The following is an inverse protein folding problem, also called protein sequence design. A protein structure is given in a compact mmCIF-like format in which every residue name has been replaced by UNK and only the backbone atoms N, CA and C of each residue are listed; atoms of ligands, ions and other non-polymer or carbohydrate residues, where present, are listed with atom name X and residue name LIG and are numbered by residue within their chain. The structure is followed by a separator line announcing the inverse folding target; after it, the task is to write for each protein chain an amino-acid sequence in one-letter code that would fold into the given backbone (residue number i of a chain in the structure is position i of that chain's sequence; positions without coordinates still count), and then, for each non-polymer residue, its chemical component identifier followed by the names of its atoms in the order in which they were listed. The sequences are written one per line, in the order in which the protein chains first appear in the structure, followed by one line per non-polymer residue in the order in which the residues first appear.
data_IF_900937684045
#
_entry.id   IF_900937684045
#
_cell.length_a   1.000
_cell.length_b   1.000
_cell.length_c   1.000
_cell.angle_alpha   90.00
_cell.angle_beta   90.00
_cell.angle_gamma   90.00
#
_symmetry.space_group_name_H-M   'P 1'
#
loop_
_entity.id
_entity.type
_entity.pdbx_description
1 polymer ?
#
# COMPACT_ATOMS: atom_id res chain seq x y z
N UNK A 1 11.12 -12.55 24.64
CA UNK A 1 10.73 -11.16 23.40
C UNK A 1 10.33 -12.63 22.22
N UNK A 2 9.19 -12.69 22.24
CA UNK A 2 8.55 -12.93 21.02
C UNK A 2 9.02 -12.82 19.65
N UNK A 3 9.67 -13.71 18.81
CA UNK A 3 9.92 -13.37 17.58
C UNK A 3 8.78 -12.92 16.90
N UNK A 4 8.43 -11.48 15.94
CA UNK A 4 7.48 -11.05 15.28
C UNK A 4 6.95 -12.27 14.00
N UNK A 5 8.18 -12.74 13.91
CA UNK A 5 8.55 -13.93 12.42
C UNK A 5 7.92 -15.17 12.50
N UNK A 6 7.43 -15.41 13.89
CA UNK A 6 7.26 -16.85 14.09
C UNK A 6 5.11 -17.32 14.07
N UNK A 7 4.76 -15.90 13.84
CA UNK A 7 3.11 -15.99 14.17
C UNK A 7 2.88 -15.73 12.38
N UNK A 8 3.75 -16.08 11.65
CA UNK A 8 3.41 -16.03 9.93
C UNK A 8 3.05 -16.96 9.87
N UNK A 9 4.08 -17.94 9.77
CA UNK A 9 4.40 -19.40 9.53
C UNK A 9 2.85 -20.68 9.62
N UNK A 10 2.72 -20.48 10.82
CA UNK A 10 1.86 -21.04 11.46
C UNK A 10 -0.04 -21.01 10.32
N UNK A 11 -0.21 -19.38 10.70
CA UNK A 11 -1.19 -19.06 9.86
C UNK A 11 -1.12 -19.62 8.41
N UNK A 12 -0.17 -19.29 7.88
CA UNK A 12 -0.15 -19.76 6.41
C UNK A 12 -0.19 -20.85 6.09
N UNK A 13 0.51 -22.32 7.04
CA UNK A 13 0.01 -23.60 6.65
C UNK A 13 -1.49 -23.97 6.84
N UNK A 14 -2.30 -23.73 7.67
CA UNK A 14 -3.34 -24.09 7.93
C UNK A 14 -4.51 -23.40 6.31
N UNK A 15 -4.03 -22.15 5.91
CA UNK A 15 -5.18 -21.85 5.11
C UNK A 15 -4.42 -21.86 3.71
N UNK A 16 -3.13 -22.56 3.46
CA UNK A 16 -2.54 -23.82 2.50
C UNK A 16 -3.47 -24.75 2.36
N UNK A 17 -3.91 -25.64 3.45
CA UNK A 17 -4.69 -26.45 2.81
C UNK A 17 -5.98 -26.33 2.17
N UNK A 18 -6.89 -25.16 2.71
CA UNK A 18 -8.26 -24.59 2.58
C UNK A 18 -8.34 -23.84 0.66
N UNK A 19 -6.77 -23.70 0.30
CA UNK A 19 -6.69 -22.89 -1.24
C UNK A 19 -6.29 -23.94 -2.32
N UNK A 20 -6.14 -25.17 -2.10
CA UNK A 20 -5.42 -26.29 -3.23
C UNK A 20 -6.59 -27.05 -3.58
N UNK A 21 -8.06 -26.63 -3.19
CA UNK A 21 -9.17 -27.67 -3.66
C UNK A 21 -9.88 -27.14 -4.57
N UNK A 22 -9.26 -27.06 -5.71
CA UNK A 22 -9.95 -26.33 -6.68
C UNK A 22 -11.65 -25.85 -7.01
N UNK A 23 -12.24 -26.25 -6.21
CA UNK A 23 -13.96 -26.39 -5.59
C UNK A 23 -13.56 -25.27 -4.80
N UNK A 24 -12.78 -24.16 -4.02
CA UNK A 24 -13.59 -23.07 -3.29
C UNK A 24 -12.94 -21.66 -4.04
N UNK A 25 -12.68 -21.48 -5.12
CA UNK A 25 -12.58 -20.50 -5.79
C UNK A 25 -13.75 -19.31 -6.01
N UNK A 26 -14.66 -20.32 -6.45
CA UNK A 26 -15.84 -19.29 -6.40
C UNK A 26 -16.95 -18.98 -5.11
N UNK A 27 -16.51 -19.72 -4.06
CA UNK A 27 -16.88 -19.61 -2.49
C UNK A 27 -16.02 -18.32 -2.08
N UNK A 28 -14.85 -18.37 -2.38
CA UNK A 28 -13.70 -16.87 -1.85
C UNK A 28 -13.76 -15.63 -2.74
N UNK A 29 -14.41 -15.77 -3.74
CA UNK A 29 -15.28 -14.48 -4.72
C UNK A 29 -16.48 -14.03 -3.89
N UNK A 30 -16.99 -14.85 -3.57
CA UNK A 30 -18.31 -14.48 -2.66
C UNK A 30 -18.07 -14.15 -1.28
N UNK A 31 -16.98 -14.25 -0.60
CA UNK A 31 -16.49 -13.78 0.63
C UNK A 31 -15.56 -12.55 0.71
N UNK A 32 -15.50 -12.15 -0.63
CA UNK A 32 -14.78 -10.61 -0.59
C UNK A 32 -15.63 -9.40 0.50
N UNK A 33 -14.77 -9.41 1.60
CA UNK A 33 -15.44 -8.43 2.60
C UNK A 33 -15.04 -7.02 2.19
N UNK A 34 -14.01 -6.29 2.13
CA UNK A 34 -13.84 -4.98 1.44
C UNK A 34 -12.52 -5.19 0.34
N UNK A 35 -12.79 -3.58 -0.59
CA UNK A 35 -11.83 -3.24 -1.48
C UNK A 35 -10.93 -2.34 -0.73
N UNK A 36 -9.09 -3.06 -0.95
CA UNK A 36 -8.46 -1.87 0.05
C UNK A 36 -7.42 -1.27 -1.18
N UNK A 37 -6.77 -0.43 -0.84
CA UNK A 37 -5.18 0.08 -1.42
C UNK A 37 -4.61 -0.29 -0.58
N UNK A 38 -3.11 -0.79 -1.85
CA UNK A 38 -1.86 -0.57 -1.04
C UNK A 38 -1.13 0.73 -1.27
N UNK A 39 -0.37 0.80 0.15
CA UNK A 39 0.36 1.80 0.53
C UNK A 39 1.62 2.29 0.35
N UNK A 40 1.98 0.94 -0.24
CA UNK A 40 3.64 0.72 -0.30
C UNK A 40 4.11 -0.24 -1.69
N UNK A 41 4.73 -0.18 -2.41
CA UNK A 41 5.66 -1.00 -3.14
C UNK A 41 6.66 -2.03 -2.43
N UNK A 42 5.67 -3.37 -2.43
CA UNK A 42 6.78 -4.16 -1.48
C UNK A 42 7.13 -5.83 -2.86
N UNK A 43 8.45 -6.32 -2.48
CA UNK A 43 8.60 -7.49 -3.48
C UNK A 43 9.08 -8.67 -2.36
N UNK A 44 8.43 -9.56 -2.42
CA UNK A 44 8.76 -10.75 -1.27
C UNK A 44 8.72 -11.67 -1.94
N UNK A 45 9.98 -12.36 -1.46
CA UNK A 45 10.42 -13.69 -1.57
C UNK A 45 9.54 -14.55 -0.85
N UNK A 46 9.31 -14.61 0.50
CA UNK A 46 8.80 -15.27 0.99
C UNK A 46 7.79 -15.91 0.57
N UNK A 47 7.20 -17.18 0.48
CA UNK A 47 6.10 -18.62 0.08
C UNK A 47 4.93 -17.75 0.41
N UNK A 48 3.83 -17.38 0.14
CA UNK A 48 2.56 -17.05 0.14
C UNK A 48 2.44 -15.62 0.59
N UNK A 49 3.48 -14.78 1.25
CA UNK A 49 3.01 -13.05 1.09
C UNK A 49 3.39 -12.63 -0.39
N UNK A 50 2.46 -11.92 -0.23
CA UNK A 50 2.13 -11.20 -1.39
C UNK A 50 2.93 -10.01 -2.17
N UNK A 51 3.44 -10.09 -3.09
CA UNK A 51 3.93 -8.57 -3.61
C UNK A 51 3.17 -7.61 -4.07
N UNK A 52 3.01 -6.60 -3.48
CA UNK A 52 2.08 -5.78 -3.76
C UNK A 52 2.97 -4.38 -4.81
N UNK A 53 2.60 -3.48 -5.18
CA UNK A 53 2.82 -2.03 -5.72
C UNK A 53 2.41 -0.94 -5.00
N UNK A 54 2.60 -0.31 -4.98
CA UNK A 54 2.13 1.16 -4.01
C UNK A 54 0.32 1.56 -5.55
N UNK A 55 -0.58 1.69 -4.81
CA UNK A 55 -1.54 1.48 -5.31
C UNK A 55 -2.14 0.96 -5.91
N UNK A 56 -1.99 -0.63 -5.69
CA UNK A 56 -2.59 -1.84 -6.34
C UNK A 56 -3.78 -2.02 -5.36
N UNK A 57 -5.13 -2.45 -5.94
CA UNK A 57 -6.40 -2.53 -5.69
C UNK A 57 -6.54 -4.10 -5.19
N UNK A 58 -6.92 -4.05 -4.15
CA UNK A 58 -7.10 -5.51 -3.40
C UNK A 58 -8.30 -5.81 -2.49
N UNK A 59 -8.36 -7.48 -2.59
CA UNK A 59 -9.85 -7.94 -1.88
C UNK A 59 -9.42 -8.41 -0.62
N UNK A 60 -10.00 -8.13 0.33
CA UNK A 60 -9.75 -8.54 1.84
C UNK A 60 -10.39 -9.66 1.59
N UNK A 61 -10.15 -10.65 2.04
CA UNK A 61 -10.83 -12.21 2.07
C UNK A 61 -11.06 -12.75 3.28
N UNK A 62 -9.99 -12.72 4.18
CA UNK A 62 -9.95 -12.91 5.43
C UNK A 62 -9.05 -11.86 6.73
N UNK A 63 -9.54 -11.70 7.43
CA UNK A 63 -8.84 -11.00 8.83
C UNK A 63 -8.35 -12.06 9.66
N UNK A 64 -7.03 -12.45 9.47
CA UNK A 64 -6.25 -13.85 9.81
C UNK A 64 -6.32 -13.13 11.58
N UNK A 65 -5.68 -11.95 11.22
CA UNK A 65 -5.23 -11.76 12.50
C UNK A 65 -4.85 -10.35 12.86
N UNK A 66 -5.11 -9.16 13.69
CA UNK A 66 -4.25 -7.83 13.26
C UNK A 66 -3.22 -7.29 12.70
N UNK A 67 -2.25 -8.17 12.24
CA UNK A 67 -1.07 -7.79 11.73
C UNK A 67 -0.92 -8.35 10.34
N UNK A 68 -1.75 -9.35 9.88
CA UNK A 68 -1.82 -10.13 8.99
C UNK A 68 -3.31 -10.58 8.05
N UNK A 69 -3.69 -9.84 6.66
CA UNK A 69 -5.07 -10.08 6.08
C UNK A 69 -4.55 -10.85 5.13
N UNK A 70 -5.82 -11.89 4.64
CA UNK A 70 -5.46 -12.51 3.36
C UNK A 70 -6.07 -12.07 2.49
N UNK A 71 -5.81 -11.98 1.25
CA UNK A 71 -5.98 -10.92 0.17
C UNK A 71 -6.08 -11.64 -1.11
N UNK A 72 -6.75 -10.68 -2.02
CA UNK A 72 -6.89 -11.07 -3.72
C UNK A 72 -6.20 -9.40 -4.45
N UNK A 73 -5.65 -9.71 -5.40
CA UNK A 73 -5.33 -8.67 -6.34
C UNK A 73 -6.58 -8.90 -7.24
N UNK A 74 -7.17 -7.69 -7.10
CA UNK A 74 -8.54 -7.04 -8.38
C UNK A 74 -7.75 -7.34 -9.95
N UNK A 75 -6.57 -7.08 -10.15
CA UNK A 75 -6.12 -7.41 -12.16
C UNK A 75 -5.75 -8.77 -11.84
N UNK A 76 -4.50 -9.29 -11.49
CA UNK A 76 -4.22 -10.80 -11.18
C UNK A 76 -4.87 -11.58 -11.00
N UNK A 77 -5.07 -11.31 -9.90
CA UNK A 77 -6.51 -12.24 -8.91
C UNK A 77 -5.91 -13.56 -8.22
N UNK A 78 -4.42 -12.98 -8.17
CA UNK A 78 -3.43 -13.98 -7.34
C UNK A 78 -3.94 -13.85 -5.55
N UNK A 79 -3.92 -14.93 -4.89
CA UNK A 79 -4.24 -14.87 -3.14
C UNK A 79 -2.70 -14.75 -2.81
N UNK A 80 -2.89 -14.12 -1.43
CA UNK A 80 -1.97 -14.08 -0.44
C UNK A 80 -1.96 -12.99 0.29
N UNK A 81 -1.03 -13.21 1.53
CA UNK A 81 -0.83 -12.75 3.00
C UNK A 81 -0.13 -11.37 2.62
N UNK A 82 -0.75 -10.45 3.32
CA UNK A 82 -0.20 -8.92 3.47
C UNK A 82 -0.17 -8.13 4.75
N UNK A 83 0.44 -8.06 5.04
CA UNK A 83 0.54 -7.03 6.25
C UNK A 83 -0.46 -5.93 6.60
N UNK A 84 -1.67 -5.51 7.36
CA UNK A 84 -2.40 -5.06 7.52
C UNK A 84 -2.32 -3.59 7.43
N UNK A 85 -0.90 -3.21 7.64
CA UNK A 85 -0.07 -2.02 7.76
C UNK A 85 0.18 -1.39 6.82
N UNK A 86 0.05 -2.09 5.55
CA UNK A 86 0.38 -1.92 4.30
C UNK A 86 -0.72 -1.33 3.17
N UNK A 87 -1.82 -2.05 3.38
CA UNK A 87 -3.14 -2.00 2.91
C UNK A 87 -3.74 -0.46 3.79
N UNK A 88 -4.65 0.16 3.14
CA UNK A 88 -5.56 1.33 3.51
C UNK A 88 -6.87 1.54 2.53
N UNK A 89 -7.97 2.02 3.24
CA UNK A 89 -9.17 2.16 1.92
C UNK A 89 -8.94 3.68 1.11
N UNK A 90 -9.75 4.05 -0.01
CA UNK A 90 -9.62 4.53 -0.81
C UNK A 90 -9.89 5.62 0.05
N UNK A 91 -10.47 6.43 0.71
CA UNK A 91 -10.58 7.33 1.55
C UNK A 91 -9.61 7.81 1.73
N UNK A 92 -8.76 7.04 2.68
CA UNK A 92 -7.88 7.56 3.60
C UNK A 92 -6.63 7.18 2.36
N UNK A 93 -6.35 6.38 1.45
CA UNK A 93 -5.38 6.98 0.46
C UNK A 93 -5.42 8.11 -0.31
N UNK A 94 -6.35 8.77 -0.39
CA UNK A 94 -6.44 9.89 -1.21
C UNK A 94 -6.30 11.06 -0.03
N UNK A 95 -6.39 11.10 1.46
CA UNK A 95 -6.05 12.01 2.14
C UNK A 95 -5.03 11.85 2.45
N UNK A 96 -4.14 10.93 2.12
CA UNK A 96 -2.49 11.05 2.73
C UNK A 96 -2.21 11.72 1.19
N UNK A 97 -2.75 11.72 -0.08
CA UNK A 97 -1.99 11.84 -0.92
C UNK A 97 -2.43 13.39 -1.24
N UNK A 98 -3.27 14.10 -0.81
CA UNK A 98 -3.58 15.43 -0.51
C UNK A 98 -2.96 16.18 -0.08
N UNK A 99 -2.45 15.26 1.56
CA UNK A 99 -1.45 16.61 2.40
C UNK A 99 -0.15 16.24 1.79
N UNK A 100 0.59 15.23 1.18
CA UNK A 100 1.57 15.12 0.60
C UNK A 100 1.56 16.16 -0.85
N UNK A 101 1.16 15.98 -1.46
CA UNK A 101 0.62 17.00 -2.52
C UNK A 101 0.75 18.39 -1.71
N UNK A 102 -0.10 18.89 -1.10
CA UNK A 102 -0.28 20.35 -0.30
C UNK A 102 1.37 20.39 -0.01
N UNK A 103 2.68 19.69 0.58
CA UNK A 103 3.23 20.07 1.23
C UNK A 103 4.53 19.97 -0.06
N UNK A 104 4.21 19.43 -1.57
CA UNK A 104 4.68 19.72 -2.57
C UNK A 104 4.49 21.12 -3.17
N UNK A 105 3.53 21.28 -3.08
CA UNK A 105 2.76 22.67 -3.98
C UNK A 105 3.16 23.89 -2.92
N UNK A 106 3.05 23.68 -1.96
CA UNK A 106 3.45 24.60 -0.65
C UNK A 106 5.16 25.03 -0.97
N UNK A 107 5.85 24.20 -0.97
CA UNK A 107 6.86 24.03 -1.61
C UNK A 107 7.34 24.87 -2.91
N UNK A 108 6.54 24.65 -3.95
CA UNK A 108 6.92 24.90 -5.04
C UNK A 108 6.85 26.47 -5.25
N UNK A 109 5.52 27.39 -4.16
CA UNK A 109 5.51 28.39 -4.01
C UNK A 109 6.07 29.15 -3.27
N UNK A 110 6.82 28.66 -2.22
CA UNK A 110 7.95 28.90 -1.71
C UNK A 110 9.45 29.20 -2.62
N UNK A 111 9.39 28.25 -3.75
CA UNK A 111 10.58 28.00 -4.14
C UNK A 111 10.62 29.36 -5.49
N UNK A 112 9.44 29.50 -5.81
CA UNK A 112 9.10 30.67 -6.85
C UNK A 112 9.01 32.07 -6.46
N UNK A 113 8.43 32.24 -5.43
CA UNK A 113 9.28 33.80 -4.16
C UNK A 113 10.70 33.72 -4.58
N UNK A 114 11.44 32.28 -4.25
CA UNK A 114 12.66 32.94 -3.28
C UNK A 114 13.72 33.14 -4.93
N UNK A 115 13.40 32.42 -5.65
CA UNK A 115 13.60 32.66 -7.08
C UNK A 115 13.79 34.32 -8.00
N UNK A 116 12.40 34.61 -7.76
CA UNK A 116 12.04 35.87 -8.10
C UNK A 116 13.36 37.05 -7.50
N UNK A 117 12.84 37.13 -6.35
CA UNK A 117 13.24 37.51 -5.67
C UNK A 117 15.15 38.00 -5.81
N UNK A 118 15.64 36.86 -6.06
CA UNK A 118 17.33 36.42 -6.36
C UNK A 118 17.63 36.95 -7.52
N UNK A 119 16.19 37.21 -8.33
CA UNK A 119 16.66 37.75 -10.24
C UNK A 119 16.49 39.08 -10.21
N UNK A 120 16.03 40.05 -9.47
CA UNK A 120 16.44 41.47 -9.16
C UNK A 120 17.10 41.82 -8.40
N UNK A 121 18.52 41.71 -9.10
CA UNK A 121 19.62 42.12 -8.33
C UNK A 121 19.45 43.35 -9.44
N UNK A 122 20.16 44.88 -8.57
CA UNK A 122 20.09 46.03 -9.27
C UNK A 122 21.04 45.79 -10.64
N UNK A 123 20.90 46.56 -11.42
CA UNK A 123 22.00 46.89 -12.48
C UNK A 123 22.83 47.98 -11.45
N UNK A 124 23.71 47.63 -11.84
CA UNK A 124 24.99 48.21 -11.08
C UNK A 124 25.34 49.51 -12.02
N UNK A 125 24.93 50.89 -11.82
CA UNK A 125 24.79 51.95 -12.47
C UNK A 125 26.46 52.25 -11.78
N UNK A 126 27.50 52.06 -13.03
CA UNK A 126 28.95 52.46 -12.85
C UNK A 126 28.53 53.69 -13.11
N UNK A 127 29.26 55.03 -12.43
CA UNK A 127 29.18 56.43 -12.80
C UNK A 127 30.56 56.85 -13.60
#
# INVERSE_FOLDING_TARGET
MMNKEQGCEEAAAELRIQIESKIDQQILESKMIEEMISKYSVTSEIPNVMSLRQGDRIYVVERVNQDWWFVRKKITKEFGFVPAEFITDEISYTLQLDDTLKEFMETEEQVAEHITIRKKAPEIIEA
#
